data_IF_143377402153
#
_entry.id   IF_143377402153
#
_cell.length_a   1.000
_cell.length_b   1.000
_cell.length_c   1.000
_cell.angle_alpha   90.00
_cell.angle_beta   90.00
_cell.angle_gamma   90.00
#
_symmetry.space_group_name_H-M   'P 1'
#
loop_
_entity.id
_entity.type
_entity.pdbx_description
1 polymer ?
#
# COMPACT_ATOMS: atom_id res chain seq x y z
N UNK A 1 -82.57 -29.22 -24.77
CA UNK A 1 -81.76 -27.65 -24.20
C UNK A 1 -80.24 -28.59 -24.23
N UNK A 2 -79.68 -27.99 -25.19
CA UNK A 2 -78.32 -28.13 -25.19
C UNK A 2 -77.24 -27.53 -24.38
N UNK A 3 -77.10 -28.34 -23.22
CA UNK A 3 -75.67 -27.47 -22.83
C UNK A 3 -74.17 -27.93 -23.46
N UNK A 4 -73.56 -26.84 -23.68
CA UNK A 4 -72.13 -26.88 -24.64
C UNK A 4 -71.53 -26.44 -23.27
N UNK A 5 -70.50 -27.93 -22.67
CA UNK A 5 -69.08 -27.63 -21.99
C UNK A 5 -68.27 -26.78 -22.29
N UNK A 6 -67.39 -25.77 -22.24
CA UNK A 6 -66.45 -24.72 -22.84
C UNK A 6 -65.34 -25.36 -22.21
N UNK A 7 -63.88 -26.33 -22.66
CA UNK A 7 -63.16 -26.65 -22.00
C UNK A 7 -61.63 -25.95 -22.44
N UNK A 8 -61.82 -25.05 -21.09
CA UNK A 8 -60.04 -23.84 -20.94
C UNK A 8 -59.53 -25.25 -20.60
N UNK A 9 -58.67 -24.86 -21.71
CA UNK A 9 -56.94 -25.05 -21.57
C UNK A 9 -56.30 -24.02 -21.67
N UNK A 10 -55.80 -24.17 -20.48
CA UNK A 10 -54.52 -23.60 -19.61
C UNK A 10 -53.43 -23.84 -20.15
N UNK A 11 -52.04 -23.09 -21.11
CA UNK A 11 -51.34 -23.60 -21.51
C UNK A 11 -50.17 -22.54 -20.46
N UNK A 12 -49.78 -23.52 -19.71
CA UNK A 12 -48.65 -22.97 -18.91
C UNK A 12 -47.21 -22.83 -19.73
N UNK A 13 -46.99 -21.71 -19.79
CA UNK A 13 -45.35 -21.48 -20.05
C UNK A 13 -44.19 -21.19 -19.21
N UNK A 14 -43.85 -22.49 -18.75
CA UNK A 14 -42.70 -21.91 -18.27
C UNK A 14 -41.81 -21.65 -18.54
N UNK A 15 -41.47 -20.55 -18.07
CA UNK A 15 -39.83 -19.80 -18.66
C UNK A 15 -39.08 -19.94 -17.81
N UNK A 16 -38.03 -20.85 -18.48
CA UNK A 16 -37.14 -21.18 -17.98
C UNK A 16 -35.86 -20.33 -17.89
N UNK A 17 -35.43 -19.68 -16.58
CA UNK A 17 -34.67 -18.56 -16.67
C UNK A 17 -33.26 -19.13 -16.71
N UNK A 18 -33.19 -18.77 -17.85
CA UNK A 18 -31.40 -19.45 -18.32
C UNK A 18 -30.41 -18.47 -17.59
N UNK A 19 -30.21 -18.71 -16.52
CA UNK A 19 -28.80 -17.36 -15.59
C UNK A 19 -27.48 -18.01 -16.58
N UNK A 20 -27.53 -16.84 -17.49
CA UNK A 20 -26.26 -17.12 -17.89
C UNK A 20 -25.02 -17.11 -17.27
N UNK A 21 -24.29 -18.00 -16.65
CA UNK A 21 -23.11 -17.93 -16.23
C UNK A 21 -22.00 -17.54 -16.76
N UNK A 22 -21.41 -15.45 -16.25
CA UNK A 22 -20.43 -15.31 -17.07
C UNK A 22 -19.38 -15.89 -16.29
N UNK A 23 -18.45 -16.35 -17.67
CA UNK A 23 -17.39 -17.14 -16.77
C UNK A 23 -16.57 -16.29 -16.05
N UNK A 24 -16.19 -16.37 -15.03
CA UNK A 24 -15.07 -15.63 -14.09
C UNK A 24 -13.93 -15.64 -14.73
N UNK A 25 -13.27 -14.16 -14.87
CA UNK A 25 -11.77 -13.76 -15.48
C UNK A 25 -11.05 -15.16 -14.93
N UNK A 26 -10.00 -15.61 -15.97
CA UNK A 26 -9.30 -16.47 -15.72
C UNK A 26 -7.59 -15.34 -15.39
N UNK A 27 -7.33 -15.31 -14.67
CA UNK A 27 -6.17 -14.40 -14.58
C UNK A 27 -4.81 -15.41 -14.76
N UNK A 28 -4.02 -15.14 -15.63
CA UNK A 28 -2.28 -16.06 -15.72
C UNK A 28 -1.34 -15.12 -14.72
N UNK A 29 -0.15 -15.99 -14.61
CA UNK A 29 0.96 -15.17 -13.87
C UNK A 29 1.59 -14.55 -14.54
N UNK A 30 2.14 -13.36 -13.52
CA UNK A 30 2.84 -12.30 -14.40
C UNK A 30 4.24 -13.14 -14.89
N UNK A 31 4.70 -13.22 -16.37
CA UNK A 31 5.63 -13.72 -16.25
C UNK A 31 6.96 -12.18 -16.74
N UNK A 32 8.07 -13.01 -15.57
CA UNK A 32 9.14 -11.31 -15.41
C UNK A 32 10.30 -11.87 -16.44
N UNK A 33 10.73 -11.73 -17.61
CA UNK A 33 11.79 -11.65 -18.58
C UNK A 33 13.14 -11.85 -18.04
N UNK A 34 13.28 -11.52 -17.00
CA UNK A 34 14.77 -11.50 -15.75
C UNK A 34 14.61 -11.84 -14.71
N UNK A 35 15.26 -12.62 -13.96
CA UNK A 35 15.40 -13.24 -12.35
C UNK A 35 16.49 -12.91 -12.10
N UNK A 36 16.58 -12.24 -10.99
CA UNK A 36 17.88 -12.06 -10.71
C UNK A 36 18.20 -12.47 -8.85
N UNK A 37 19.13 -13.15 -8.66
CA UNK A 37 19.38 -13.40 -7.03
C UNK A 37 19.81 -12.24 -6.58
N UNK A 38 19.48 -11.25 -5.41
CA UNK A 38 20.38 -10.28 -4.91
C UNK A 38 20.99 -10.95 -3.09
N UNK A 39 21.82 -10.73 -3.17
CA UNK A 39 23.07 -10.57 -1.62
C UNK A 39 22.59 -9.61 -0.76
N UNK A 40 21.78 -9.17 0.27
CA UNK A 40 22.26 -8.14 0.82
C UNK A 40 23.07 -7.83 1.57
N UNK A 41 23.93 -6.83 2.11
CA UNK A 41 24.50 -6.12 2.88
C UNK A 41 23.82 -5.90 4.12
N UNK A 42 24.02 -6.02 5.28
CA UNK A 42 22.99 -5.84 6.33
C UNK A 42 24.00 -4.93 6.89
N UNK A 43 23.69 -3.59 7.13
CA UNK A 43 23.93 -2.49 7.93
C UNK A 43 23.97 -2.08 9.46
N UNK A 44 25.21 -2.27 9.85
CA UNK A 44 24.93 -2.88 11.43
C UNK A 44 24.46 -0.95 12.00
N UNK A 45 22.88 -1.06 12.99
CA UNK A 45 23.11 -0.09 14.08
C UNK A 45 22.79 -0.43 15.02
N UNK A 46 22.21 0.51 15.66
CA UNK A 46 22.02 0.16 17.32
C UNK A 46 20.06 -0.25 17.57
N UNK A 47 19.99 -1.62 17.33
CA UNK A 47 19.04 -2.27 16.37
C UNK A 47 17.99 -2.46 18.31
N UNK A 48 18.70 -2.12 18.95
CA UNK A 48 17.77 -1.89 20.37
C UNK A 48 16.53 -1.07 20.36
N UNK A 49 16.79 -0.20 19.67
CA UNK A 49 15.67 1.04 19.26
C UNK A 49 14.48 0.93 18.33
N UNK A 50 14.69 -0.13 18.08
CA UNK A 50 13.25 -0.39 16.95
C UNK A 50 12.42 -1.98 17.38
N UNK A 51 10.97 -1.91 17.17
CA UNK A 51 9.97 -2.65 17.44
C UNK A 51 10.28 -3.42 16.30
N UNK A 52 9.22 -2.50 15.23
CA UNK A 52 8.72 -3.00 14.06
C UNK A 52 9.26 -1.68 13.09
N UNK A 53 10.71 -2.20 12.74
CA UNK A 53 10.75 -0.91 11.43
C UNK A 53 10.30 -1.21 10.39
N UNK A 54 9.18 -0.31 9.67
CA UNK A 54 8.37 -1.09 8.92
C UNK A 54 8.56 -0.56 7.48
N UNK A 55 8.87 1.11 7.48
CA UNK A 55 8.97 1.89 5.94
C UNK A 55 10.77 3.13 6.22
N UNK A 56 11.27 3.27 5.13
CA UNK A 56 11.73 4.19 4.91
C UNK A 56 12.46 4.82 3.79
N UNK A 57 12.82 6.08 4.29
CA UNK A 57 12.98 7.36 2.89
C UNK A 57 14.15 7.20 3.42
N UNK A 58 15.21 7.95 2.15
CA UNK A 58 16.36 8.41 1.94
C UNK A 58 15.95 10.02 1.21
N UNK A 59 16.84 11.00 1.62
CA UNK A 59 16.36 11.82 1.36
C UNK A 59 17.71 12.82 1.80
N UNK A 60 18.66 13.36 0.73
CA UNK A 60 19.69 13.59 0.72
C UNK A 60 20.93 12.75 1.70
N UNK A 61 21.27 13.63 2.67
CA UNK A 61 22.31 12.79 3.22
C UNK A 61 21.88 12.60 4.72
N UNK A 62 19.85 11.92 4.88
CA UNK A 62 19.81 11.53 5.93
C UNK A 62 18.07 10.47 5.68
N UNK A 63 17.99 9.69 6.63
CA UNK A 63 17.51 8.55 6.27
C UNK A 63 16.63 8.87 7.11
N UNK A 64 15.37 8.38 6.81
CA UNK A 64 13.96 8.67 8.05
C UNK A 64 13.58 7.14 8.11
N UNK A 65 13.47 6.19 9.11
CA UNK A 65 13.09 5.19 9.47
C UNK A 65 11.71 5.07 10.14
N UNK A 66 10.59 4.63 9.71
CA UNK A 66 9.39 4.69 10.69
C UNK A 66 9.20 2.62 11.81
N UNK A 67 9.40 3.23 12.88
CA UNK A 67 9.07 2.17 13.89
C UNK A 67 7.68 2.11 13.92
N UNK A 68 6.77 1.40 13.53
CA UNK A 68 5.60 1.40 13.26
C UNK A 68 4.68 0.94 14.71
N UNK A 69 5.55 0.25 15.38
CA UNK A 69 5.43 -0.02 16.92
C UNK A 69 6.08 0.47 18.25
N UNK A 70 6.87 1.34 17.90
CA UNK A 70 7.83 2.50 18.89
C UNK A 70 7.27 2.45 19.87
N UNK A 71 7.71 2.28 20.78
CA UNK A 71 7.48 2.88 22.15
C UNK A 71 7.68 3.89 22.50
N UNK A 72 8.03 4.91 22.06
CA UNK A 72 8.40 6.44 22.61
C UNK A 72 8.05 7.08 21.58
N UNK A 73 9.00 6.71 20.35
CA UNK A 73 8.52 7.43 19.22
C UNK A 73 8.71 6.36 17.90
N UNK A 74 8.15 6.90 16.88
CA UNK A 74 7.45 6.62 15.09
C UNK A 74 8.73 6.64 14.51
N UNK A 75 9.46 7.63 14.80
CA UNK A 75 10.53 7.56 13.66
C UNK A 75 11.95 8.26 14.21
N UNK A 76 12.96 7.40 13.77
CA UNK A 76 14.19 7.47 13.41
C UNK A 76 15.02 8.41 12.53
N UNK A 77 15.62 8.99 13.21
CA UNK A 77 16.36 10.13 11.92
C UNK A 77 18.09 9.67 11.92
N UNK A 78 18.65 8.97 10.95
CA UNK A 78 20.14 8.75 10.62
C UNK A 78 20.73 9.43 9.51
N UNK A 79 22.31 9.96 9.39
CA UNK A 79 22.57 10.27 8.31
C UNK A 79 22.94 9.20 7.39
N UNK A 80 23.12 9.56 6.01
CA UNK A 80 23.12 8.57 5.28
C UNK A 80 24.91 9.14 4.00
N UNK A 81 25.60 7.97 3.92
CA UNK A 81 25.34 6.95 3.89
C UNK A 81 25.58 5.98 5.04
N UNK A 82 26.43 6.28 6.25
CA UNK A 82 26.91 5.93 7.24
C UNK A 82 25.93 5.35 8.10
N UNK A 83 24.80 5.90 8.28
CA UNK A 83 23.73 5.30 9.43
C UNK A 83 24.15 5.72 10.58
N UNK A 84 24.47 6.49 11.16
CA UNK A 84 24.47 7.05 12.08
C UNK A 84 23.26 7.76 12.84
N UNK A 85 23.29 7.12 13.91
CA UNK A 85 22.01 7.57 14.63
C UNK A 85 22.38 9.19 15.13
N UNK A 86 20.90 10.07 14.77
CA UNK A 86 21.08 11.24 14.80
C UNK A 86 20.04 12.07 16.22
N UNK A 87 18.61 11.42 15.84
CA UNK A 87 17.85 11.70 16.84
C UNK A 87 16.51 10.83 16.74
N UNK A 88 15.83 10.89 17.89
CA UNK A 88 14.00 10.04 17.52
C UNK A 88 12.96 11.49 17.40
N UNK A 89 11.78 11.08 16.94
CA UNK A 89 11.03 12.33 16.54
C UNK A 89 9.57 11.49 16.71
N UNK A 90 8.11 12.14 16.52
CA UNK A 90 6.87 11.67 16.28
C UNK A 90 6.70 10.98 17.59
N UNK A 91 6.86 11.61 18.97
CA UNK A 91 6.67 10.88 20.55
C UNK A 91 5.33 10.24 20.11
N UNK A 92 5.11 9.33 20.86
CA UNK A 92 3.86 8.42 20.73
C UNK A 92 3.17 8.57 21.91
N UNK A 93 2.01 9.18 21.97
CA UNK A 93 0.74 9.34 23.01
C UNK A 93 -0.11 9.92 22.89
N UNK A 94 -0.58 10.16 24.03
CA UNK A 94 -2.44 11.32 23.36
C UNK A 94 -2.16 12.80 23.70
N UNK A 95 -0.70 13.05 24.27
CA UNK A 95 -1.08 14.54 24.27
C UNK A 95 -0.92 15.26 22.89
N UNK A 96 -1.81 16.82 23.34
CA UNK A 96 -2.05 17.77 21.54
C UNK A 96 -0.20 17.33 21.17
N UNK A 97 0.65 17.34 21.22
CA UNK A 97 1.60 17.40 20.50
C UNK A 97 2.32 15.85 20.28
N UNK A 98 1.74 15.12 20.65
CA UNK A 98 2.12 13.29 20.07
C UNK A 98 1.29 12.93 19.12
N UNK A 99 1.59 11.97 18.60
CA UNK A 99 0.99 10.56 17.38
C UNK A 99 0.55 9.72 18.30
N UNK A 100 -0.85 9.41 18.07
CA UNK A 100 -1.34 8.33 18.37
C UNK A 100 -0.83 6.63 17.41
N UNK A 101 -1.01 7.25 16.22
CA UNK A 101 -0.59 5.79 15.26
C UNK A 101 0.63 7.12 14.31
N UNK A 102 1.30 5.79 13.76
CA UNK A 102 1.39 6.27 12.58
C UNK A 102 1.36 5.42 11.28
N UNK A 103 0.42 5.47 10.53
CA UNK A 103 0.45 4.96 8.99
C UNK A 103 0.73 4.94 7.74
N UNK A 104 1.92 6.03 7.57
CA UNK A 104 2.44 6.45 6.39
C UNK A 104 3.35 7.45 6.27
N UNK A 105 4.58 7.63 6.17
CA UNK A 105 5.30 9.16 5.88
C UNK A 105 5.39 9.28 4.65
N UNK A 106 6.01 10.65 4.39
CA UNK A 106 6.29 10.79 3.28
C UNK A 106 7.05 12.34 3.12
N UNK A 107 9.00 12.28 2.36
CA UNK A 107 9.65 13.83 2.23
C UNK A 107 8.71 14.21 0.51
N UNK A 108 8.50 15.36 1.02
CA UNK A 108 8.17 16.53 0.20
C UNK A 108 9.03 17.80 0.40
N UNK A 109 9.57 17.63 -0.89
CA UNK A 109 10.80 18.81 -0.67
C UNK A 109 12.39 18.19 0.09
N UNK A 110 11.56 19.44 1.13
CA UNK A 110 12.78 19.36 2.39
C UNK A 110 12.11 19.21 3.92
N UNK A 111 10.98 18.56 3.72
CA UNK A 111 9.81 18.55 4.93
C UNK A 111 9.00 17.17 4.47
N UNK A 112 9.20 16.08 5.90
CA UNK A 112 8.43 15.12 5.81
C UNK A 112 7.33 15.76 6.69
N UNK A 113 6.22 14.72 5.65
CA UNK A 113 4.58 14.80 6.49
C UNK A 113 4.11 13.15 7.02
N UNK A 114 3.68 13.04 7.81
CA UNK A 114 3.42 12.06 8.58
C UNK A 114 1.47 11.92 9.12
N UNK A 115 1.30 11.03 8.78
CA UNK A 115 -0.09 10.14 8.79
C UNK A 115 -0.34 9.61 10.00
N UNK A 116 -0.95 10.62 11.07
CA UNK A 116 -1.94 9.85 12.35
C UNK A 116 -3.49 9.54 11.68
N UNK A 117 -3.79 8.57 11.32
CA UNK A 117 -4.94 7.85 11.37
C UNK A 117 -6.13 7.92 12.62
N UNK A 118 -5.45 7.75 13.77
CA UNK A 118 -6.20 7.98 14.84
C UNK A 118 -6.92 9.32 15.01
N UNK A 119 -5.94 10.42 15.09
CA UNK A 119 -6.04 11.88 15.14
C UNK A 119 -6.94 12.32 13.63
N UNK A 120 -6.70 11.35 12.89
CA UNK A 120 -7.20 11.88 11.19
C UNK A 120 -6.60 13.33 11.39
N UNK A 121 -5.15 13.24 11.22
CA UNK A 121 -4.15 14.55 10.96
C UNK A 121 -3.10 14.26 9.85
N UNK A 122 -2.38 14.84 9.36
CA UNK A 122 -1.30 14.93 8.59
C UNK A 122 -0.03 15.66 9.68
N UNK A 123 1.01 15.54 10.24
CA UNK A 123 1.82 16.42 10.78
C UNK A 123 3.22 16.53 10.10
N UNK A 124 3.33 18.33 9.70
CA UNK A 124 4.48 18.20 8.95
C UNK A 124 5.90 18.35 9.92
N UNK A 125 7.23 17.73 9.54
CA UNK A 125 8.04 17.99 10.33
C UNK A 125 9.32 18.52 8.87
N UNK A 126 10.11 18.91 9.72
CA UNK A 126 11.42 19.77 8.87
C UNK A 126 12.89 19.71 10.05
N UNK A 127 13.65 19.51 9.37
CA UNK A 127 15.05 19.63 9.77
C UNK A 127 15.46 20.50 10.41
N UNK A 128 16.08 20.70 11.59
CA UNK A 128 16.33 21.76 12.84
C UNK A 128 17.73 22.10 11.55
N UNK A 129 18.05 23.30 12.36
CA UNK A 129 19.18 24.72 11.58
C UNK A 129 20.77 23.15 11.92
N UNK A 130 20.68 22.50 12.78
CA UNK A 130 21.69 21.73 12.66
C UNK A 130 21.61 19.93 11.77
N UNK A 131 20.56 19.95 11.05
CA UNK A 131 19.77 18.84 10.37
C UNK A 131 20.28 17.53 11.03
N UNK A 132 20.09 17.56 12.46
CA UNK A 132 20.57 16.23 13.40
C UNK A 132 19.10 15.96 14.20
N UNK A 133 18.10 16.60 13.92
CA UNK A 133 16.84 16.65 14.29
C UNK A 133 15.56 16.95 13.44
N UNK A 134 15.11 16.42 13.59
CA UNK A 134 12.95 16.90 13.41
C UNK A 134 12.44 18.19 14.54
N UNK A 135 12.09 18.97 13.68
CA UNK A 135 11.35 19.68 14.66
C UNK A 135 9.64 20.07 13.96
N UNK A 136 8.42 19.25 14.41
CA UNK A 136 7.40 19.57 13.97
C UNK A 136 6.88 20.87 13.58
N UNK A 137 6.42 21.45 12.58
CA UNK A 137 6.10 22.75 12.03
C UNK A 137 4.90 22.87 11.90
N UNK A 138 3.93 21.77 11.69
CA UNK A 138 2.65 22.25 11.48
C UNK A 138 1.56 20.84 11.90
N UNK A 139 0.57 21.29 11.92
CA UNK A 139 -0.77 20.04 12.10
C UNK A 139 -1.92 20.26 11.32
N UNK A 140 -2.19 19.36 10.52
CA UNK A 140 -3.42 19.90 9.57
C UNK A 140 -4.63 18.30 10.18
N UNK A 141 -5.73 19.05 9.89
CA UNK A 141 -6.72 17.91 10.37
C UNK A 141 -7.56 17.93 8.89
N UNK A 142 -7.54 16.31 8.74
CA UNK A 142 -8.11 16.30 7.61
C UNK A 142 -9.75 15.92 7.83
N UNK A 143 -10.41 16.38 6.87
CA UNK A 143 -11.68 16.35 6.40
C UNK A 143 -12.41 15.00 6.81
N UNK A 144 -13.47 14.90 7.12
CA UNK A 144 -14.01 13.77 7.61
C UNK A 144 -14.67 12.42 6.83
N UNK A 145 -14.44 13.47 6.24
CA UNK A 145 -14.69 12.67 4.02
C UNK A 145 -13.66 11.53 3.94
N UNK A 146 -12.40 11.65 4.30
CA UNK A 146 -11.14 11.12 4.21
C UNK A 146 -11.01 9.86 5.36
N UNK A 147 -12.49 8.99 5.35
CA UNK A 147 -12.87 8.15 6.55
C UNK A 147 -11.26 6.87 6.08
N UNK A 148 -10.24 6.66 7.45
CA UNK A 148 -9.75 5.93 7.68
C UNK A 148 -8.55 5.72 6.73
N UNK A 149 -7.96 7.16 6.54
CA UNK A 149 -6.58 7.69 5.76
C UNK A 149 -5.42 6.43 6.40
N UNK A 150 -5.07 5.39 5.43
CA UNK A 150 -4.17 4.25 6.08
C UNK A 150 -2.20 4.77 4.88
N UNK A 151 -3.08 5.68 3.82
CA UNK A 151 -1.78 5.77 2.93
C UNK A 151 -1.82 7.42 2.58
N UNK A 152 -0.44 7.92 2.44
CA UNK A 152 -0.68 9.49 1.63
C UNK A 152 0.28 9.81 0.87
N UNK A 153 0.10 10.42 -0.64
CA UNK A 153 1.18 11.20 -1.35
C UNK A 153 0.99 11.97 -1.60
N UNK A 154 2.11 13.04 -1.28
CA UNK A 154 2.44 14.59 -1.49
C UNK A 154 2.28 14.32 -3.59
N UNK A 155 0.94 15.48 -3.57
CA UNK A 155 0.46 15.56 -5.25
C UNK A 155 0.55 16.27 -5.65
N UNK A 156 0.11 17.02 -6.73
CA UNK A 156 0.37 17.81 -7.45
C UNK A 156 -0.70 19.43 -6.91
N UNK A 157 -0.04 20.46 -7.00
CA UNK A 157 -0.25 21.96 -6.43
C UNK A 157 -0.81 21.93 -5.30
N UNK A 158 0.72 21.20 -4.46
CA UNK A 158 0.67 21.41 -2.89
C UNK A 158 -0.26 20.59 -2.31
N UNK A 159 -1.22 19.51 -3.06
CA UNK A 159 -1.99 18.12 -2.22
C UNK A 159 -1.66 17.46 -1.87
N UNK A 160 -2.15 16.38 -0.95
CA UNK A 160 -1.96 15.06 -0.81
C UNK A 160 -3.59 14.13 -1.26
N UNK A 161 -2.82 13.13 -2.03
CA UNK A 161 -4.03 11.85 -1.91
C UNK A 161 -3.89 11.04 -1.53
N UNK A 162 -4.91 10.59 -0.81
CA UNK A 162 -5.20 9.56 0.17
C UNK A 162 -6.64 8.33 -0.17
N UNK A 163 -5.75 7.41 -0.34
CA UNK A 163 -6.76 6.41 -0.85
C UNK A 163 -8.15 6.23 0.15
N UNK A 164 -9.11 5.88 -0.77
CA UNK A 164 -10.61 6.52 -0.29
C UNK A 164 -11.50 4.71 -0.25
N UNK A 165 -11.05 4.36 1.24
CA UNK A 165 -11.85 3.65 1.65
C UNK A 165 -13.23 3.73 2.44
N UNK A 166 -13.69 4.43 1.66
CA UNK A 166 -15.56 4.75 1.71
C UNK A 166 -16.15 3.81 1.03
N UNK A 167 -15.87 3.40 0.03
CA UNK A 167 -15.67 2.57 -1.16
C UNK A 167 -16.46 3.18 -2.77
N UNK A 168 -16.59 4.27 -2.12
CA UNK A 168 -17.58 5.26 -3.25
C UNK A 168 -16.13 5.53 -4.53
N UNK A 169 -15.26 5.89 -4.12
CA UNK A 169 -13.83 6.55 -5.02
C UNK A 169 -12.75 5.26 -4.84
N UNK A 170 -11.59 5.67 -5.21
CA UNK A 170 -10.33 5.10 -5.07
C UNK A 170 -9.41 6.17 -4.05
N UNK A 171 -9.67 7.46 -4.18
CA UNK A 171 -8.80 8.68 -3.72
C UNK A 171 -9.47 9.71 -3.39
N UNK A 172 -9.52 10.19 -1.94
CA UNK A 172 -9.37 11.52 -1.37
C UNK A 172 -8.50 12.78 -2.22
N UNK A 173 -8.76 13.81 -2.88
CA UNK A 173 -7.34 14.83 -2.90
C UNK A 173 -8.05 15.75 -2.04
N UNK A 174 -6.84 16.24 -1.15
CA UNK A 174 -7.29 17.22 -0.02
C UNK A 174 -6.27 18.31 -0.07
N UNK A 175 -6.11 19.33 -0.21
CA UNK A 175 -6.02 20.32 -0.16
C UNK A 175 -4.90 20.66 0.83
N UNK A 176 -3.65 21.58 0.91
CA UNK A 176 -2.85 21.76 2.18
C UNK A 176 -3.26 21.93 3.41
N UNK A 177 -4.65 22.52 3.44
CA UNK A 177 -5.24 22.57 5.14
C UNK A 177 -6.22 21.51 4.97
N UNK A 178 -6.16 20.22 4.89
CA UNK A 178 -6.89 19.17 4.78
C UNK A 178 -8.51 19.15 4.38
N UNK A 179 -8.60 19.88 3.83
CA UNK A 179 -9.59 19.87 3.57
C UNK A 179 -10.23 19.05 2.23
N UNK A 180 -11.30 18.18 1.58
CA UNK A 180 -11.31 17.66 0.69
C UNK A 180 -11.95 18.97 -0.44
N UNK A 181 -10.85 18.36 -1.57
CA UNK A 181 -11.21 19.43 -2.79
C UNK A 181 -12.68 18.54 -3.90
N UNK A 182 -12.07 17.07 -3.91
CA UNK A 182 -12.70 15.71 -4.42
C UNK A 182 -12.38 14.24 -4.28
N UNK A 183 -13.35 13.89 -4.52
CA UNK A 183 -12.96 12.15 -5.04
C UNK A 183 -13.31 11.81 -6.45
N UNK A 184 -12.08 11.07 -6.12
CA UNK A 184 -11.65 10.27 -8.17
C UNK A 184 -11.53 8.84 -8.32
N UNK A 185 -11.45 8.46 -9.16
CA UNK A 185 -10.87 7.32 -9.51
C UNK A 185 -12.33 6.12 -9.27
N UNK A 186 -12.11 4.50 -9.66
CA UNK A 186 -12.91 3.67 -9.29
C UNK A 186 -11.88 2.19 -8.79
N UNK A 187 -12.75 1.72 -8.23
CA UNK A 187 -12.23 0.36 -7.98
C UNK A 187 -12.00 -0.45 -9.07
N UNK A 188 -11.25 -1.03 -9.48
CA UNK A 188 -11.31 -1.86 -10.68
C UNK A 188 -11.65 -3.35 -10.69
N UNK A 189 -12.63 -3.25 -9.43
CA UNK A 189 -13.24 -5.16 -9.07
C UNK A 189 -14.12 -5.09 -10.37
N UNK A 190 -13.82 -6.70 -10.90
CA UNK A 190 -14.74 -7.89 -11.39
C UNK A 190 -16.23 -7.92 -11.33
N UNK A 191 -16.12 -8.03 -10.04
CA UNK A 191 -17.28 -7.84 -9.71
C UNK A 191 -17.78 -6.87 -8.23
N UNK A 192 -18.39 -5.84 -8.27
CA UNK A 192 -18.77 -4.71 -7.77
C UNK A 192 -20.25 -5.07 -6.88
N UNK A 193 -20.79 -6.48 -6.64
CA UNK A 193 -21.55 -6.83 -5.58
C UNK A 193 -21.64 -6.14 -4.04
N UNK A 194 -20.16 -6.32 -3.97
CA UNK A 194 -19.92 -6.27 -2.37
C UNK A 194 -19.63 -4.87 -2.14
N UNK A 195 -19.65 -3.72 -2.94
CA UNK A 195 -19.64 -2.66 -3.22
C UNK A 195 -20.66 -2.19 -2.69
N UNK A 196 -22.21 -2.36 -3.55
CA UNK A 196 -23.53 -2.05 -3.17
C UNK A 196 -24.07 -2.22 -2.03
N UNK A 197 -23.73 -3.59 -1.57
CA UNK A 197 -24.20 -4.07 0.01
C UNK A 197 -23.12 -3.82 1.92
N UNK A 198 -21.98 -3.66 1.24
CA UNK A 198 -21.38 -3.21 2.18
C UNK A 198 -20.13 -2.30 1.83
N UNK A 199 -20.32 -1.06 1.52
CA UNK A 199 -19.12 -0.20 0.83
C UNK A 199 -17.70 0.19 1.45
N UNK A 200 -17.77 0.10 2.75
CA UNK A 200 -16.53 0.31 3.97
C UNK A 200 -16.24 -0.79 3.85
N UNK A 201 -16.65 -2.08 3.83
CA UNK A 201 -16.02 -3.07 3.99
C UNK A 201 -15.35 -3.51 2.78
N UNK A 202 -15.94 -3.43 1.12
CA UNK A 202 -15.17 -2.95 0.05
C UNK A 202 -14.55 -2.61 0.10
N UNK A 203 -14.08 -1.44 -0.12
CA UNK A 203 -12.88 -0.68 0.10
C UNK A 203 -11.91 -0.54 0.65
N UNK A 204 -12.23 -1.44 1.88
CA UNK A 204 -11.44 -1.69 3.02
C UNK A 204 -10.67 -3.00 2.92
N UNK A 205 -11.25 -4.31 2.16
CA UNK A 205 -10.43 -5.34 1.48
C UNK A 205 -9.86 -4.50 0.15
N UNK A 206 -10.01 -3.42 -0.71
CA UNK A 206 -9.17 -3.20 -1.47
C UNK A 206 -8.11 -1.78 -1.19
N UNK A 207 -7.89 -2.03 0.55
CA UNK A 207 -6.53 -1.49 0.72
C UNK A 207 -5.06 -1.33 -0.16
N UNK A 208 -4.33 -0.47 -0.20
CA UNK A 208 -3.25 -0.41 -1.27
C UNK A 208 -2.38 0.42 -0.59
N UNK A 209 -0.91 0.00 -1.17
CA UNK A 209 -0.10 0.68 -0.70
C UNK A 209 -0.12 1.66 -2.06
N UNK A 210 0.08 3.14 -1.95
CA UNK A 210 -0.06 4.23 -2.76
C UNK A 210 1.61 4.84 -2.98
N UNK A 211 1.95 5.43 -4.42
CA UNK A 211 3.07 6.19 -4.72
C UNK A 211 2.77 6.77 -6.03
N UNK A 212 3.71 8.21 -5.54
CA UNK A 212 3.60 8.99 -6.54
C UNK A 212 4.62 9.67 -7.12
N UNK A 213 5.04 9.54 -8.70
CA UNK A 213 6.26 10.35 -8.97
C UNK A 213 5.85 11.66 -9.78
N UNK A 214 6.36 12.73 -9.19
CA UNK A 214 5.79 14.42 -9.59
C UNK A 214 6.52 14.56 -11.37
N UNK A 215 7.46 13.84 -11.09
CA UNK A 215 8.38 14.08 -12.72
C UNK A 215 7.86 13.39 -13.61
N UNK A 216 7.49 11.82 -13.76
CA UNK A 216 6.78 11.46 -14.53
C UNK A 216 5.43 11.38 -14.61
N UNK A 217 4.77 11.83 -13.23
CA UNK A 217 2.92 12.06 -13.61
C UNK A 217 2.53 10.56 -13.20
N UNK A 218 3.70 9.68 -12.99
CA UNK A 218 2.69 8.20 -12.30
C UNK A 218 2.14 8.13 -11.13
N UNK A 219 1.29 7.88 -10.89
CA UNK A 219 0.61 7.29 -9.84
C UNK A 219 0.23 5.89 -9.22
N UNK A 220 0.25 4.96 -8.74
CA UNK A 220 0.62 3.99 -8.38
C UNK A 220 -0.01 3.02 -7.41
N UNK A 221 -0.92 2.52 -7.42
CA UNK A 221 -1.79 1.54 -6.07
C UNK A 221 -1.50 0.23 -6.01
N UNK A 222 -1.51 -0.54 -5.33
CA UNK A 222 -0.83 -2.15 -5.47
C UNK A 222 -1.50 -2.64 -3.88
N UNK A 223 -2.91 -3.41 -4.22
CA UNK A 223 -3.42 -3.81 -3.43
C UNK A 223 -2.25 -5.10 -2.58
N UNK A 224 -2.95 -4.99 -1.26
CA UNK A 224 -2.56 -6.11 -0.19
C UNK A 224 -2.86 -7.33 -0.57
N UNK A 225 -4.27 -7.04 -0.69
CA UNK A 225 -4.95 -8.29 -0.69
C UNK A 225 -4.94 -8.86 -2.26
N UNK A 226 -5.21 -10.11 -2.64
CA UNK A 226 -5.11 -10.65 -4.27
C UNK A 226 -3.95 -9.60 -5.09
N UNK A 227 -3.73 -9.41 -6.54
CA UNK A 227 -2.78 -9.44 -7.13
C UNK A 227 -2.66 -8.16 -8.06
N UNK A 228 -3.07 -7.12 -7.43
CA UNK A 228 -4.08 -6.12 -8.76
C UNK A 228 -2.79 -4.20 -8.27
N UNK A 229 -2.25 -4.17 -9.71
CA UNK A 229 -1.66 -2.78 -9.91
C UNK A 229 -2.33 -2.13 -11.02
N UNK A 230 -2.49 -0.96 -9.66
CA UNK A 230 -3.36 0.02 -10.73
C UNK A 230 -2.34 1.17 -11.27
N UNK A 231 -1.84 2.41 -12.55
CA UNK A 231 -0.93 2.52 -13.09
C UNK A 231 -2.01 3.74 -13.59
N UNK A 232 -2.11 5.28 -13.30
CA UNK A 232 -2.23 6.32 -13.91
C UNK A 232 -1.10 7.42 -13.99
N UNK A 233 -0.95 7.74 -15.08
CA UNK A 233 -0.58 8.49 -15.74
C UNK A 233 -1.49 9.96 -15.94
N UNK A 234 -1.34 10.49 -14.76
CA UNK A 234 -2.33 11.95 -14.25
C UNK A 234 -1.59 12.83 -15.32
N UNK A 235 -0.82 13.25 -16.06
CA UNK A 235 0.10 13.79 -17.00
C UNK A 235 -1.36 13.74 -18.54
N UNK A 236 -1.50 12.57 -18.77
CA UNK A 236 -1.46 11.77 -20.02
C UNK A 236 -3.30 11.64 -20.17
N UNK A 237 -3.79 11.35 -18.72
CA UNK A 237 -4.99 11.36 -18.19
C UNK A 237 -5.19 9.73 -18.58
N UNK A 238 -4.65 8.87 -18.47
CA UNK A 238 -4.25 7.23 -19.06
C UNK A 238 -4.49 6.26 -17.61
N UNK A 239 -4.81 5.62 -17.18
CA UNK A 239 -5.53 4.71 -16.43
C UNK A 239 -4.89 3.44 -17.43
N UNK A 240 -4.41 2.60 -16.55
CA UNK A 240 -4.00 1.09 -16.66
C UNK A 240 -4.01 0.11 -15.37
N UNK A 241 -4.76 -1.08 -15.66
CA UNK A 241 -5.06 -2.44 -14.38
C UNK A 241 -4.09 -3.02 -15.30
N UNK A 242 -3.00 -3.97 -14.35
CA UNK A 242 -2.65 -5.57 -14.43
C UNK A 242 -3.06 -5.97 -13.07
N UNK A 243 -3.58 -6.96 -13.52
CA UNK A 243 -3.93 -8.59 -12.71
C UNK A 243 -3.29 -9.53 -12.70
N UNK A 244 -2.27 -10.12 -11.84
CA UNK A 244 -1.89 -11.42 -11.62
C UNK A 244 -2.96 -12.43 -11.32
N UNK A 245 -2.32 -13.97 -11.18
CA UNK A 245 -2.88 -15.20 -11.13
C UNK A 245 -4.29 -14.99 -9.65
N UNK A 246 -3.99 -14.10 -8.73
CA UNK A 246 -4.59 -13.86 -7.86
C UNK A 246 -5.96 -13.12 -7.82
N UNK A 247 -5.24 -12.38 -8.95
CA UNK A 247 -6.60 -11.41 -9.31
C UNK A 247 -7.37 -10.45 -8.09
N UNK A 248 -8.54 -10.45 -7.97
CA UNK A 248 -8.43 -9.55 -7.43
C UNK A 248 -8.88 -9.31 -5.35
N UNK A 249 -8.85 -8.58 -4.66
CA UNK A 249 -8.66 -8.79 -3.42
C UNK A 249 -10.17 -9.75 -2.61
N UNK A 250 -9.70 -11.05 -2.47
CA UNK A 250 -10.66 -11.75 -1.60
C UNK A 250 -10.72 -11.49 -0.27
N UNK A 251 -12.09 -11.42 0.34
CA UNK A 251 -12.31 -11.26 1.95
C UNK A 251 -13.38 -11.81 2.13
N UNK A 252 -14.01 -11.74 3.23
CA UNK A 252 -15.00 -11.99 3.90
C UNK A 252 -15.95 -10.54 4.41
N UNK A 253 -17.34 -10.36 4.30
CA UNK A 253 -17.78 -9.50 4.86
C UNK A 253 -18.19 -9.44 6.49
N UNK A 254 -18.10 -9.45 7.54
CA UNK A 254 -18.53 -9.71 8.50
C UNK A 254 -18.90 -8.26 9.40
N UNK A 255 -19.29 -8.12 9.94
CA UNK A 255 -20.33 -6.68 10.53
C UNK A 255 -19.60 -5.17 9.72
N UNK A 256 -20.10 -5.21 8.18
CA UNK A 256 -19.41 -4.23 7.66
C UNK A 256 -17.46 -3.83 7.98
N UNK A 257 -17.05 -5.19 8.40
CA UNK A 257 -15.50 -5.15 7.47
C UNK A 257 -14.94 -6.14 6.82
N UNK A 258 -13.66 -6.20 6.43
CA UNK A 258 -13.63 -6.79 5.84
C UNK A 258 -12.45 -8.09 6.13
N UNK A 259 -13.01 -9.08 5.97
CA UNK A 259 -12.00 -10.06 6.99
C UNK A 259 -11.10 -10.71 5.54
N UNK A 260 -9.67 -10.44 5.55
CA UNK A 260 -9.11 -11.45 4.87
C UNK A 260 -9.40 -12.56 4.34
N UNK A 261 -9.00 -13.20 2.76
CA UNK A 261 -9.50 -14.50 3.07
C UNK A 261 -8.89 -15.13 1.84
N UNK A 262 -7.55 -14.99 1.26
CA UNK A 262 -7.07 -15.11 0.38
C UNK A 262 -5.63 -15.43 0.50
N UNK A 263 -5.02 -14.66 -0.44
CA UNK A 263 -3.27 -13.89 -0.46
C UNK A 263 -3.34 -12.59 0.16
N UNK A 264 -2.11 -12.19 0.73
CA UNK A 264 -1.74 -11.18 1.27
C UNK A 264 -0.23 -11.35 0.07
N UNK A 265 -0.42 -10.36 -1.02
CA UNK A 265 0.59 -10.30 -1.91
C UNK A 265 1.44 -9.11 -1.79
N UNK A 266 1.35 -7.81 -2.10
CA UNK A 266 2.28 -6.73 -2.24
C UNK A 266 2.32 -5.73 -0.61
N UNK A 267 3.43 -5.92 -0.19
CA UNK A 267 3.81 -5.15 1.10
C UNK A 267 3.94 -3.80 1.10
N UNK A 268 4.90 -3.37 -0.50
CA UNK A 268 5.60 -1.77 -0.48
C UNK A 268 5.30 -1.09 -2.03
N UNK A 269 5.10 -0.38 -2.08
CA UNK A 269 5.29 0.10 -3.59
C UNK A 269 6.50 1.47 -3.27
N UNK A 270 6.90 1.54 -4.59
CA UNK A 270 7.72 2.72 -5.02
C UNK A 270 8.33 3.06 -6.34
N UNK A 271 7.53 4.10 -6.64
CA UNK A 271 7.75 4.74 -8.16
C UNK A 271 8.84 5.20 -8.33
N UNK A 272 9.57 5.28 -9.29
CA UNK A 272 10.68 5.96 -9.55
C UNK A 272 10.56 6.90 -11.32
N UNK A 273 11.44 7.41 -11.44
CA UNK A 273 11.07 8.04 -12.33
C UNK A 273 11.58 7.24 -13.54
N UNK A 274 11.99 5.70 -13.32
CA UNK A 274 12.09 4.99 -14.97
C UNK A 274 11.32 3.83 -14.90
N UNK A 275 11.09 3.43 -13.27
CA UNK A 275 10.42 1.75 -12.92
C UNK A 275 9.37 1.92 -11.70
N UNK A 276 8.40 0.58 -11.87
CA UNK A 276 7.39 0.83 -10.63
C UNK A 276 8.51 -0.78 -9.69
N UNK A 277 8.53 -0.60 -7.98
CA UNK A 277 9.25 -1.81 -7.91
C UNK A 277 8.18 -2.03 -6.48
N UNK A 278 7.30 -3.11 -6.73
CA UNK A 278 6.63 -3.63 -5.84
C UNK A 278 7.24 -4.85 -4.67
N UNK A 279 7.49 -4.90 -3.08
CA UNK A 279 7.48 -5.89 -2.54
C UNK A 279 6.74 -7.00 -2.63
N UNK A 280 6.80 -8.21 -3.27
CA UNK A 280 6.23 -9.00 -3.40
C UNK A 280 5.77 -10.06 -2.22
N UNK A 281 5.22 -10.84 -1.62
CA UNK A 281 5.10 -12.20 -0.79
C UNK A 281 4.12 -13.03 -1.28
N UNK A 282 2.86 -12.95 -1.70
CA UNK A 282 2.07 -14.19 -2.37
C UNK A 282 1.90 -15.04 -1.62
N UNK A 283 1.88 -14.68 -0.16
CA UNK A 283 1.37 -16.24 1.29
C UNK A 283 0.20 -16.18 0.85
N UNK A 284 -0.33 -17.53 0.89
CA UNK A 284 -1.43 -17.17 1.40
C UNK A 284 -2.64 -17.48 2.90
N UNK A 285 -2.85 -16.64 3.38
CA UNK A 285 -4.16 -16.90 4.27
C UNK A 285 -3.92 -18.21 5.23
N UNK A 286 -4.20 -19.39 4.61
CA UNK A 286 -4.18 -20.58 5.08
C UNK A 286 -2.69 -21.23 5.33
N UNK A 287 -1.63 -20.75 4.67
CA UNK A 287 -0.22 -21.42 4.56
C UNK A 287 0.09 -20.28 6.08
N UNK A 288 -0.02 -19.10 6.34
CA UNK A 288 -0.09 -18.47 7.40
C UNK A 288 -0.30 -19.20 8.58
N UNK A 289 -1.56 -19.56 8.42
CA UNK A 289 -2.20 -20.21 9.87
C UNK A 289 -1.94 -21.13 10.23
N UNK A 290 -1.38 -22.25 8.96
CA UNK A 290 -0.88 -23.31 9.17
C UNK A 290 0.48 -23.44 10.01
N UNK A 291 1.00 -22.78 9.38
CA UNK A 291 2.54 -22.70 9.61
C UNK A 291 2.77 -21.78 11.35
N UNK A 292 1.81 -21.02 11.86
CA UNK A 292 1.35 -20.64 13.22
C UNK A 292 1.49 -21.66 14.17
N UNK A 293 0.42 -22.66 13.87
CA UNK A 293 -0.44 -24.26 14.41
C UNK A 293 0.98 -24.74 14.38
N UNK A 294 1.93 -24.48 13.51
CA UNK A 294 3.19 -26.03 13.65
C UNK A 294 4.32 -25.05 14.34
N UNK A 295 4.21 -24.07 15.02
CA UNK A 295 5.21 -23.59 15.77
C UNK A 295 6.45 -23.19 15.02
N UNK A 296 6.18 -23.07 13.31
CA UNK A 296 7.19 -22.45 12.82
C UNK A 296 7.27 -20.95 12.75
N UNK A 297 8.07 -20.55 13.42
CA UNK A 297 8.56 -19.04 12.96
C UNK A 297 7.71 -18.23 11.43
N UNK A 298 6.74 -17.06 11.93
CA UNK A 298 6.71 -17.00 10.40
C UNK A 298 7.15 -15.28 10.25
N UNK A 299 7.74 -16.03 8.73
CA UNK A 299 8.49 -14.72 8.48
C UNK A 299 7.57 -13.43 8.00
N UNK A 300 7.90 -12.41 8.39
CA UNK A 300 6.98 -11.37 7.98
C UNK A 300 7.78 -10.42 6.63
N UNK A 301 6.75 -10.25 5.87
CA UNK A 301 7.41 -9.52 4.20
C UNK A 301 7.67 -10.38 3.26
N UNK A 302 7.92 -9.90 2.30
CA UNK A 302 8.07 -10.91 0.57
C UNK A 302 9.57 -10.49 1.00
N UNK A 303 10.05 -11.57 -0.63
CA UNK A 303 11.37 -12.17 -0.89
C UNK A 303 11.54 -11.77 -2.05
N UNK A 304 10.86 -11.15 -3.12
CA UNK A 304 10.92 -10.88 -4.15
C UNK A 304 10.25 -9.20 -4.17
N UNK A 305 11.31 -8.86 -5.32
CA UNK A 305 11.03 -7.09 -5.69
C UNK A 305 10.44 -7.86 -7.32
N UNK A 306 9.42 -7.13 -7.53
CA UNK A 306 9.14 -7.13 -9.02
C UNK A 306 9.02 -5.84 -9.55
N UNK A 307 9.60 -5.56 -10.62
CA UNK A 307 9.87 -4.47 -11.77
C UNK A 307 9.20 -4.27 -12.57
N UNK A 308 8.18 -3.04 -12.61
CA UNK A 308 7.68 -3.31 -14.02
C UNK A 308 7.88 -1.82 -14.04
N UNK A 309 7.19 -1.88 -15.62
CA UNK A 309 7.69 -0.08 -16.47
C UNK A 309 6.69 0.74 -15.77
N UNK A 310 7.03 1.76 -16.25
CA UNK A 310 5.61 3.13 -16.01
C UNK A 310 4.74 2.71 -17.00
N UNK A 311 4.01 1.98 -17.94
CA UNK A 311 3.29 0.93 -18.72
C UNK A 311 2.93 0.22 -18.15
N UNK A 312 2.94 -0.23 -16.98
CA UNK A 312 2.84 -1.40 -16.65
C UNK A 312 3.20 -2.59 -17.10
N UNK A 313 4.40 -2.74 -17.90
CA UNK A 313 5.03 -4.09 -18.12
C UNK A 313 5.59 -4.86 -17.40
N UNK A 314 6.34 -6.12 -16.92
CA UNK A 314 6.87 -6.55 -16.42
C UNK A 314 8.19 -6.87 -16.91
N UNK A 315 9.37 -6.08 -16.39
CA UNK A 315 10.76 -5.67 -17.04
C UNK A 315 11.67 -6.69 -16.17
N UNK A 316 11.19 -7.25 -14.83
CA UNK A 316 12.71 -8.36 -14.18
C UNK A 316 12.03 -8.42 -12.91
N UNK A 317 12.41 -9.61 -12.20
CA UNK A 317 12.21 -9.29 -10.72
C UNK A 317 13.56 -9.82 -10.02
N UNK A 318 13.43 -9.16 -8.69
CA UNK A 318 15.06 -10.01 -7.83
C UNK A 318 14.28 -11.02 -6.65
N UNK A 319 15.09 -11.22 -6.36
CA UNK A 319 14.84 -12.73 -5.56
C UNK A 319 16.11 -12.08 -4.42
N UNK A 320 15.46 -12.04 -3.47
CA UNK A 320 16.28 -11.28 -2.29
C UNK A 320 16.54 -12.74 -1.40
N UNK A 321 17.31 -11.93 -0.60
CA UNK A 321 17.89 -13.79 0.30
C UNK A 321 17.50 -12.93 1.90
N UNK A 322 16.49 -11.92 2.42
CA UNK A 322 16.01 -11.43 3.57
C UNK A 322 14.13 -11.19 3.04
N UNK A 323 13.70 -11.41 3.99
CA UNK A 323 12.35 -11.11 4.00
C UNK A 323 11.89 -9.72 4.27
N UNK A 324 11.60 -8.66 3.44
CA UNK A 324 11.56 -7.21 3.45
C UNK A 324 10.13 -6.83 3.53
N UNK A 325 10.02 -5.61 4.57
CA UNK A 325 8.56 -5.09 4.50
C UNK A 325 8.63 -3.93 3.68
N UNK A 326 9.66 -3.00 3.28
CA UNK A 326 9.68 -1.75 2.51
C UNK A 326 10.78 -1.87 2.27
N UNK A 327 11.00 -1.02 1.04
CA UNK A 327 12.19 -0.48 0.23
C UNK A 327 12.76 1.06 0.08
N UNK A 328 13.51 1.03 -0.37
CA UNK A 328 14.04 2.31 -1.31
C UNK A 328 14.86 2.26 -2.34
N UNK A 329 14.67 2.35 -3.72
CA UNK A 329 15.59 1.90 -4.46
C UNK A 329 15.78 3.03 -4.89
N UNK A 330 17.42 3.67 -5.09
CA UNK A 330 18.27 5.00 -5.61
C UNK A 330 18.78 4.33 -6.85
N UNK A 331 17.99 3.99 -7.99
CA UNK A 331 18.46 4.11 -9.57
C UNK A 331 19.62 4.58 -9.14
N UNK A 332 20.07 5.75 -9.69
CA UNK A 332 21.07 6.37 -9.87
C UNK A 332 22.34 5.89 -9.44
N UNK A 333 22.22 5.38 -8.15
CA UNK A 333 23.11 4.70 -7.29
C UNK A 333 23.51 3.43 -7.63
N UNK A 334 22.40 2.82 -8.29
CA UNK A 334 22.36 0.98 -8.41
C UNK A 334 22.18 0.81 -7.69
N UNK A 335 21.78 1.39 -5.97
CA UNK A 335 20.78 0.54 -4.88
C UNK A 335 19.73 0.26 -4.57
N UNK A 336 19.57 -0.43 -3.59
CA UNK A 336 18.40 -0.23 -2.85
C UNK A 336 18.65 -0.89 -1.38
N UNK A 337 17.85 -0.01 -0.89
CA UNK A 337 17.93 -0.06 1.31
C UNK A 337 16.42 -0.67 1.19
N UNK A 338 16.41 -1.55 2.31
CA UNK A 338 15.50 -2.59 2.27
C UNK A 338 15.45 -2.40 4.05
N UNK A 339 13.80 -3.17 4.23
CA UNK A 339 14.02 -3.47 5.93
C UNK A 339 13.33 -4.75 6.45
N UNK A 340 13.76 -5.76 7.24
CA UNK A 340 13.79 -7.15 7.48
C UNK A 340 13.34 -6.86 9.19
N UNK A 341 12.16 -6.80 9.56
CA UNK A 341 11.59 -6.62 10.48
C UNK A 341 11.69 -8.22 11.79
N UNK A 342 12.14 -8.93 10.88
CA UNK A 342 12.51 -10.70 11.38
C UNK A 342 14.23 -10.99 11.85
N UNK A 343 15.01 -9.58 11.05
CA UNK A 343 16.36 -9.40 11.95
C UNK A 343 16.45 -8.33 13.04
N UNK A 344 17.66 -8.52 13.73
CA UNK A 344 18.18 -7.47 14.94
C UNK A 344 18.87 -6.45 14.39
N UNK A 345 19.40 -7.02 13.32
CA UNK A 345 19.86 -5.55 12.35
C UNK A 345 18.90 -5.47 10.82
N UNK A 346 18.02 -4.56 11.11
CA UNK A 346 16.66 -4.76 10.11
C UNK A 346 17.22 -3.76 8.63
N UNK A 347 18.10 -3.14 8.49
CA UNK A 347 18.55 -2.48 7.24
C UNK A 347 19.64 -3.38 6.53
N UNK A 348 19.15 -3.75 5.08
CA UNK A 348 19.64 -4.78 4.07
C UNK A 348 19.72 -3.12 2.91
N UNK A 349 21.27 -3.71 2.34
CA UNK A 349 21.34 -2.63 1.48
C UNK A 349 21.76 -3.77 0.03
N UNK A 350 21.18 -3.70 -0.90
CA UNK A 350 21.47 -4.56 -2.43
C UNK A 350 21.55 -3.43 -2.84
N UNK A 351 22.77 -3.85 -3.95
CA UNK A 351 23.25 -3.91 -5.09
C UNK A 351 22.28 -4.09 -6.52
N UNK A 352 21.98 -2.91 -7.13
CA UNK A 352 21.05 -3.68 -8.51
C UNK A 352 22.12 -3.42 -9.50
N UNK A 353 22.02 -4.17 -10.76
CA UNK A 353 22.36 -4.65 -11.78
C UNK A 353 21.25 -4.38 -12.81
#
# INVERSE_FOLDING_TARGET
MLIRSLLLMVFSVSVSAFTLMVPKPQYSEITFPVTEELKGRTIPIDSAMFRYPYRLEVRKDRVVIEDLHGADHYFHLFSYPDFRYLSSFGKHGEAPDEMLTVDDFRWNGQTLWALDNIKSELVRWELNKNRDGMIRSERIKLDKATFRALDVVPYQNNTFLIPDYSGENRFCQVDRNGKLLKKWGEIPADDKNGLEKAPYAFGQGWRSFTDYSPKTGTLVAVTQLGEVLEIWNVKKNTQQVVKGKFGDPKFEIVQNYAIPSGVSVYNDVQVTDRAIYLVYEGKTFKEIHQNRRKGKSFQDGGKIVRVFSLDGKPLKQYVLDHAVNGIWVMEEEGKMLALDVNSNEPIVEYTLR
#
